data_IF_586603158257
#
_entry.id   IF_586603158257
#
_cell.length_a   1.000
_cell.length_b   1.000
_cell.length_c   1.000
_cell.angle_alpha   90.00
_cell.angle_beta   90.00
_cell.angle_gamma   90.00
#
_symmetry.space_group_name_H-M   'P 1'
#
loop_
_entity.id
_entity.type
_entity.pdbx_description
1 polymer ?
#
# COMPACT_ATOMS: atom_id res chain seq x y z
N UNK A 1 1.55 -11.97 21.87
CA UNK A 1 1.92 -10.18 21.44
C UNK A 1 1.68 -9.18 21.28
N UNK A 2 2.15 -8.06 21.78
CA UNK A 2 1.76 -6.39 22.10
C UNK A 2 1.66 -6.36 20.80
N UNK A 3 0.54 -4.99 21.05
CA UNK A 3 0.19 -4.52 19.59
C UNK A 3 1.41 -4.07 18.93
N UNK A 4 1.89 -3.48 19.53
CA UNK A 4 3.44 -2.47 18.96
C UNK A 4 4.04 -3.82 18.49
N UNK A 5 4.42 -4.76 18.72
CA UNK A 5 4.93 -5.70 17.98
C UNK A 5 4.20 -6.36 16.85
N UNK A 6 2.79 -6.54 16.30
CA UNK A 6 2.13 -6.92 15.88
C UNK A 6 1.95 -5.83 14.85
N UNK A 7 2.32 -4.65 15.08
CA UNK A 7 2.32 -3.36 14.28
C UNK A 7 3.76 -4.04 13.35
N UNK A 8 4.07 -3.90 14.33
CA UNK A 8 5.75 -3.25 13.40
C UNK A 8 5.76 -5.07 12.51
N UNK A 9 5.52 -6.34 12.89
CA UNK A 9 5.34 -7.96 11.86
C UNK A 9 4.61 -7.24 11.11
N UNK A 10 3.54 -6.67 10.92
CA UNK A 10 2.85 -6.34 9.47
C UNK A 10 3.72 -5.57 8.99
N UNK A 11 3.82 -4.16 9.45
CA UNK A 11 4.51 -3.40 9.10
C UNK A 11 5.84 -3.97 8.14
N UNK A 12 6.42 -4.90 8.40
CA UNK A 12 7.59 -5.41 8.22
C UNK A 12 7.70 -6.39 6.99
N UNK A 13 5.98 -7.26 6.96
CA UNK A 13 5.85 -7.94 6.15
C UNK A 13 5.34 -7.26 5.01
N UNK A 14 4.60 -6.37 5.17
CA UNK A 14 3.92 -5.39 3.70
C UNK A 14 5.37 -4.52 3.07
N UNK A 15 5.85 -4.44 3.89
CA UNK A 15 7.31 -3.40 2.98
C UNK A 15 8.00 -4.53 2.80
N UNK A 16 8.41 -5.73 2.70
CA UNK A 16 9.29 -6.75 2.23
C UNK A 16 8.66 -6.93 1.02
N UNK A 17 7.09 -7.62 1.16
CA UNK A 17 5.99 -8.19 0.09
C UNK A 17 6.23 -7.03 -0.51
N UNK A 18 6.22 -5.95 -0.73
CA UNK A 18 5.61 -4.60 -1.39
C UNK A 18 7.05 -4.67 -2.07
N UNK A 19 8.29 -4.59 -1.65
CA UNK A 19 9.89 -4.31 -2.26
C UNK A 19 9.65 -5.47 -3.31
N UNK A 20 9.59 -7.14 -2.97
CA UNK A 20 9.50 -7.66 -4.03
C UNK A 20 8.72 -7.79 -5.49
N UNK A 21 7.07 -7.37 -4.98
CA UNK A 21 6.77 -7.10 -6.18
C UNK A 21 7.38 -5.64 -7.15
N UNK A 22 7.95 -4.66 -6.53
CA UNK A 22 8.41 -4.08 -7.28
C UNK A 22 9.67 -4.26 -7.56
N UNK A 23 9.88 -4.92 -7.35
CA UNK A 23 11.26 -5.94 -8.16
C UNK A 23 10.94 -6.86 -9.09
N UNK A 24 10.22 -7.07 -8.76
CA UNK A 24 9.57 -8.46 -9.87
C UNK A 24 8.89 -7.38 -11.28
N UNK A 25 8.07 -6.30 -11.26
CA UNK A 25 7.63 -5.26 -11.81
C UNK A 25 8.67 -4.75 -12.52
N UNK A 26 9.11 -3.87 -12.06
CA UNK A 26 10.15 -2.70 -12.68
C UNK A 26 11.73 -3.35 -12.87
N UNK A 27 12.04 -4.41 -12.19
CA UNK A 27 13.42 -4.43 -11.77
C UNK A 27 14.06 -4.29 -10.75
N UNK A 28 13.34 -3.03 -9.89
CA UNK A 28 14.39 -2.35 -8.77
C UNK A 28 13.49 -1.79 -7.74
N UNK A 29 13.85 -1.57 -6.73
CA UNK A 29 13.06 -0.83 -5.89
C UNK A 29 13.45 0.71 -5.05
N UNK A 30 13.26 1.19 -4.06
CA UNK A 30 13.95 2.62 -3.55
C UNK A 30 13.05 2.47 -2.17
N UNK A 31 14.25 2.49 -0.66
CA UNK A 31 13.19 2.14 0.18
C UNK A 31 12.29 3.18 0.77
N UNK A 32 12.38 4.31 0.12
CA UNK A 32 10.77 4.75 0.52
C UNK A 32 9.39 4.05 0.36
N UNK A 33 9.70 3.51 -0.88
CA UNK A 33 8.88 2.15 -1.79
C UNK A 33 8.77 1.07 -0.32
N UNK A 34 9.39 0.79 0.03
CA UNK A 34 9.62 -0.01 0.97
C UNK A 34 8.91 0.67 2.37
N UNK A 35 9.07 1.46 2.77
CA UNK A 35 8.21 2.04 3.85
C UNK A 35 7.08 2.17 3.36
N UNK A 36 6.57 2.88 2.28
CA UNK A 36 5.13 3.47 1.81
C UNK A 36 4.19 2.03 1.50
N UNK A 37 4.94 0.87 1.03
CA UNK A 37 4.29 -0.86 1.50
C UNK A 37 4.31 -0.93 2.80
N UNK A 38 5.03 -0.70 3.44
CA UNK A 38 4.50 -1.53 4.66
C UNK A 38 3.43 -0.56 6.00
N UNK A 39 3.45 0.83 5.28
CA UNK A 39 2.28 1.76 5.58
C UNK A 39 0.98 1.25 5.31
N UNK A 40 1.04 1.35 3.70
CA UNK A 40 0.12 0.69 2.79
C UNK A 40 -0.56 -1.09 3.70
N UNK A 41 0.33 -1.99 3.88
CA UNK A 41 -0.50 -3.48 4.17
C UNK A 41 -1.02 -3.40 5.85
N UNK A 42 -0.13 -2.42 6.93
CA UNK A 42 -0.58 -1.70 7.81
C UNK A 42 -2.13 -1.73 8.10
N UNK A 43 -2.45 -0.12 6.42
CA UNK A 43 -3.51 0.83 6.72
C UNK A 43 -4.45 -0.79 5.97
N UNK A 44 -4.50 -1.52 5.25
CA UNK A 44 -5.53 -2.29 4.81
C UNK A 44 -5.94 -3.10 6.08
N UNK A 45 -5.33 -3.66 6.71
CA UNK A 45 -5.40 -4.69 8.11
C UNK A 45 -6.11 -3.96 9.18
N UNK A 46 -5.56 -2.18 9.42
CA UNK A 46 -6.36 -1.59 10.32
C UNK A 46 -8.00 -1.23 9.44
N UNK A 47 -7.99 -0.98 8.06
CA UNK A 47 -9.13 -0.59 7.68
C UNK A 47 -10.02 -2.02 7.86
N UNK A 48 -9.74 -3.16 7.32
CA UNK A 48 -10.46 -4.76 7.26
C UNK A 48 -10.86 -4.71 9.06
N UNK A 49 -9.91 -4.52 9.73
CA UNK A 49 -10.57 -4.98 11.28
C UNK A 49 -11.87 -3.64 11.66
N UNK A 50 -11.61 -2.26 11.07
CA UNK A 50 -12.70 -1.70 11.79
C UNK A 50 -14.21 -1.57 10.82
N UNK A 51 -13.63 -2.22 9.51
CA UNK A 51 -15.22 -2.61 8.74
C UNK A 51 -15.32 -3.92 8.42
N UNK A 52 -15.28 -4.69 9.71
CA UNK A 52 -16.14 -6.14 9.77
C UNK A 52 -16.85 -6.78 9.20
N UNK A 53 -17.46 -5.80 9.29
CA UNK A 53 -19.26 -6.26 8.83
C UNK A 53 -19.16 -5.49 7.12
N UNK A 54 -18.40 -5.09 6.73
CA UNK A 54 -18.50 -4.54 5.51
C UNK A 54 -17.78 -5.88 4.40
N UNK A 55 -18.29 -5.87 3.12
CA UNK A 55 -18.19 -6.39 1.71
C UNK A 55 -16.23 -6.47 2.04
N UNK A 56 -15.54 -6.91 0.78
CA UNK A 56 -14.46 -6.95 0.22
C UNK A 56 -14.20 -5.84 -0.57
N UNK A 57 -15.09 -6.16 -1.20
CA UNK A 57 -14.83 -5.13 -2.52
C UNK A 57 -14.97 -3.43 -1.80
N UNK A 58 -16.18 -3.17 -0.69
CA UNK A 58 -15.97 -1.85 0.04
C UNK A 58 -14.33 -1.78 0.62
N UNK A 59 -14.00 -2.57 1.60
CA UNK A 59 -12.90 -2.44 2.17
C UNK A 59 -11.85 -2.39 0.73
N UNK A 60 -11.28 -2.74 0.17
CA UNK A 60 -10.53 -3.44 -0.70
C UNK A 60 -10.64 -0.86 -1.83
N UNK A 61 -11.76 -1.26 -1.60
CA UNK A 61 -12.22 0.52 -2.43
C UNK A 61 -12.02 1.40 -1.31
N UNK A 62 -11.83 1.56 -0.36
CA UNK A 62 -11.70 2.02 1.51
C UNK A 62 -9.89 1.80 0.76
N UNK A 63 -9.54 0.88 0.87
CA UNK A 63 -8.12 0.62 0.60
C UNK A 63 -7.24 1.25 -0.30
N UNK A 64 -7.86 1.94 -1.35
CA UNK A 64 -7.54 2.32 -2.84
C UNK A 64 -7.19 3.63 -2.04
N UNK A 65 -8.05 4.36 -1.74
CA UNK A 65 -8.14 5.48 -1.59
C UNK A 65 -7.16 5.56 -0.75
N UNK A 66 -7.06 4.87 0.53
CA UNK A 66 -5.56 5.15 1.64
C UNK A 66 -4.59 4.92 0.63
N UNK A 67 -4.23 3.56 0.15
CA UNK A 67 -3.48 3.67 -0.58
C UNK A 67 -2.49 4.48 -1.57
N UNK A 68 -3.76 5.10 -2.23
CA UNK A 68 -3.64 6.04 -3.09
C UNK A 68 -3.02 7.28 -3.15
N UNK A 69 -3.50 7.76 -1.29
CA UNK A 69 -3.24 8.61 -0.64
C UNK A 69 -1.84 8.64 -0.31
N UNK A 70 -1.65 8.06 0.33
CA UNK A 70 -0.06 7.48 0.88
C UNK A 70 1.17 8.07 -0.74
N UNK A 71 0.81 7.18 -2.08
CA UNK A 71 1.51 7.29 -2.88
C UNK A 71 1.70 8.27 -3.13
N UNK A 72 0.03 9.50 -3.41
CA UNK A 72 0.44 10.91 -3.56
C UNK A 72 1.33 11.47 -2.54
N UNK A 73 1.17 11.40 -1.18
CA UNK A 73 1.88 11.75 -0.56
C UNK A 73 3.60 11.48 -0.51
N UNK A 74 4.06 10.28 -0.66
CA UNK A 74 5.08 10.17 -0.70
C UNK A 74 5.25 10.68 -2.55
N UNK A 75 4.99 10.84 -3.15
CA UNK A 75 5.63 11.39 -4.68
C UNK A 75 5.99 12.94 -4.52
N UNK A 76 5.03 13.53 -4.06
CA UNK A 76 5.37 15.25 -3.95
C UNK A 76 6.55 15.12 -2.99
N UNK A 77 6.86 14.26 -1.87
CA UNK A 77 7.83 14.14 -0.58
C UNK A 77 9.25 14.09 -1.94
N UNK A 78 8.91 12.59 -2.49
CA UNK A 78 10.25 11.89 -3.12
C UNK A 78 10.52 12.41 -4.33
N UNK A 79 9.92 12.95 -5.08
CA UNK A 79 9.79 13.06 -6.45
C UNK A 79 9.95 14.58 -7.18
N UNK A 80 8.94 15.26 -6.20
CA UNK A 80 8.82 16.81 -6.40
C UNK A 80 9.54 17.28 -5.80
N UNK A 81 9.71 17.53 -4.49
CA UNK A 81 10.58 18.04 -3.65
C UNK A 81 11.93 17.40 -3.39
N UNK A 82 11.84 16.47 -2.83
CA UNK A 82 13.30 15.46 -3.02
C UNK A 82 14.16 15.21 -4.39
N UNK A 83 13.38 15.31 -5.70
CA UNK A 83 13.72 15.20 -6.27
C UNK A 83 14.32 13.67 -6.98
N UNK A 84 14.02 12.76 -6.37
CA UNK A 84 14.75 11.74 -6.30
C UNK A 84 13.97 10.27 -7.50
N UNK A 85 13.10 11.05 -8.19
CA UNK A 85 12.27 10.49 -9.39
C UNK A 85 12.29 8.69 -9.32
N UNK A 86 11.55 8.32 -8.05
CA UNK A 86 11.28 7.63 -7.67
C UNK A 86 10.24 6.62 -8.43
N UNK A 87 9.14 7.40 -9.50
CA UNK A 87 8.36 6.56 -10.24
C UNK A 87 7.95 8.10 -10.73
N UNK A 88 7.13 8.23 -11.72
CA UNK A 88 6.82 9.01 -12.61
C UNK A 88 5.54 8.91 -14.02
N UNK A 89 4.15 9.37 -13.49
CA UNK A 89 2.84 9.11 -14.09
C UNK A 89 2.68 10.28 -15.22
N UNK A 90 3.48 11.26 -15.45
CA UNK A 90 3.36 12.24 -16.06
C UNK A 90 2.63 12.27 -17.27
N UNK A 91 2.75 10.68 -17.62
CA UNK A 91 2.54 10.61 -19.43
C UNK A 91 1.23 9.45 -19.24
N UNK A 92 0.79 9.03 -17.94
CA UNK A 92 0.05 8.42 -18.01
C UNK A 92 -1.65 9.36 -17.92
N UNK A 93 -2.87 8.81 -18.53
CA UNK A 93 -3.83 9.38 -18.36
C UNK A 93 -4.08 9.53 -17.20
N UNK A 94 -5.14 10.78 -17.12
CA UNK A 94 -5.69 10.77 -15.90
C UNK A 94 -4.70 11.01 -14.51
N UNK A 95 -3.61 11.19 -14.94
CA UNK A 95 -2.33 11.36 -13.65
C UNK A 95 -2.70 13.12 -13.00
N UNK A 96 -2.30 13.00 -11.49
CA UNK A 96 -2.52 14.31 -10.73
C UNK A 96 -1.34 14.37 -10.22
N UNK A 97 -0.59 15.65 -10.53
CA UNK A 97 0.94 16.09 -10.79
C UNK A 97 1.83 14.80 -10.78
N UNK A 98 1.52 13.64 -11.76
CA UNK A 98 2.70 13.02 -11.93
C UNK A 98 2.77 11.92 -10.84
N UNK A 99 1.98 11.62 -10.14
CA UNK A 99 2.23 11.31 -8.83
C UNK A 99 1.46 9.93 -8.62
N UNK A 100 0.43 10.44 -9.13
CA UNK A 100 -1.16 9.11 -8.76
C UNK A 100 -1.64 8.97 -10.29
N UNK A 101 -2.39 8.07 -10.88
CA UNK A 101 -2.94 7.98 -12.24
C UNK A 101 -4.22 6.73 -11.65
N UNK A 102 -5.19 7.21 -13.07
CA UNK A 102 -6.54 6.32 -12.32
C UNK A 102 -6.20 4.74 -13.20
N UNK A 103 -5.08 4.30 -13.71
CA UNK A 103 -4.70 3.16 -14.00
C UNK A 103 -4.05 2.35 -12.72
N UNK A 104 -3.39 2.44 -12.23
CA UNK A 104 -2.34 2.23 -10.89
C UNK A 104 -3.50 2.17 -9.53
N UNK A 105 -4.27 3.49 -9.68
CA UNK A 105 -5.22 3.36 -8.51
C UNK A 105 -6.52 1.93 -8.44
N UNK A 106 -6.64 1.81 -9.94
CA UNK A 106 -7.35 -0.07 -9.96
C UNK A 106 -6.69 -0.57 -9.87
N UNK A 107 -5.41 -0.54 -10.14
CA UNK A 107 -4.47 -1.82 -9.69
C UNK A 107 -5.12 -1.94 -8.30
N UNK A 108 -4.60 -1.02 -7.28
CA UNK A 108 -4.83 -0.97 -5.88
C UNK A 108 -5.85 -1.49 -5.29
N UNK A 109 -7.12 -1.60 -5.91
CA UNK A 109 -8.12 -2.10 -5.64
C UNK A 109 -7.86 -3.95 -5.78
N UNK A 110 -7.61 -3.95 -6.87
CA UNK A 110 -7.45 -5.88 -7.37
C UNK A 110 -6.57 -5.98 -5.99
N UNK A 111 -4.99 -5.76 -5.76
CA UNK A 111 -4.24 -5.70 -4.69
C UNK A 111 -4.71 -5.48 -3.39
N UNK A 112 -5.78 -4.52 -3.11
CA UNK A 112 -6.23 -4.89 -1.97
C UNK A 112 -7.14 -5.94 -1.89
N UNK A 113 -7.94 -6.30 -2.59
CA UNK A 113 -8.92 -7.62 -2.57
C UNK A 113 -7.92 -9.08 -2.38
N UNK A 114 -6.97 -8.75 -2.59
CA UNK A 114 -5.64 -9.95 -2.44
C UNK A 114 -5.57 -10.20 -1.41
N UNK A 115 -5.20 -9.08 -1.02
CA UNK A 115 -4.38 -8.74 0.54
C UNK A 115 -4.85 -8.61 1.65
N UNK A 116 -6.09 -7.71 1.79
CA UNK A 116 -7.37 -8.08 2.83
C UNK A 116 -7.22 -9.16 3.76
N UNK A 117 -7.37 -10.60 2.58
CA UNK A 117 -7.82 -11.58 3.59
C UNK A 117 -5.92 -12.29 3.79
N UNK A 118 -5.42 -11.69 3.24
CA UNK A 118 -4.30 -12.38 4.14
C UNK A 118 -3.91 -11.30 5.44
N UNK A 119 -4.22 -10.04 5.40
CA UNK A 119 -3.81 -9.27 6.28
C UNK A 119 -4.17 -9.74 7.69
N UNK A 120 -6.03 -10.37 7.09
CA UNK A 120 -6.82 -10.64 8.25
C UNK A 120 -6.26 -11.98 8.75
N UNK A 121 -5.72 -13.15 7.88
CA UNK A 121 -5.23 -14.31 8.78
C UNK A 121 -3.62 -13.82 9.47
N UNK A 122 -3.22 -13.02 8.93
CA UNK A 122 -1.87 -12.65 10.00
C UNK A 122 -2.30 -11.70 11.09
N UNK A 123 -3.16 -10.95 10.91
CA UNK A 123 -3.30 -10.91 12.45
C UNK A 123 -4.32 -12.04 13.22
N UNK A 124 -4.84 -13.06 12.55
CA UNK A 124 -5.56 -13.97 13.39
C UNK A 124 -4.24 -14.66 14.41
N UNK A 125 -3.34 -14.91 13.66
CA UNK A 125 -2.32 -15.34 13.97
C UNK A 125 -1.54 -15.22 14.83
N UNK A 126 -1.48 -13.73 15.10
CA UNK A 126 -0.08 -12.68 15.58
C UNK A 126 -1.30 -12.12 17.34
N UNK A 127 -2.41 -12.50 17.00
CA UNK A 127 -3.06 -12.50 18.34
C UNK A 127 -3.03 -13.55 19.17
N UNK A 128 -2.98 -14.74 18.69
CA UNK A 128 -2.76 -16.05 19.30
C UNK A 128 -1.81 -16.43 20.90
#
# INVERSE_FOLDING_TARGET
>A
MKKACRDFTVFSIGAIGYGLIEILWRGYTHWSMLTAGGISFLGLSRISNHMKKASLLKKSIVGCGFITTVEYIYGVIFNIILKKNVWDYSKMPLNISGQICALYSFFWIILSMLFIPFADRLQKRLER
#
